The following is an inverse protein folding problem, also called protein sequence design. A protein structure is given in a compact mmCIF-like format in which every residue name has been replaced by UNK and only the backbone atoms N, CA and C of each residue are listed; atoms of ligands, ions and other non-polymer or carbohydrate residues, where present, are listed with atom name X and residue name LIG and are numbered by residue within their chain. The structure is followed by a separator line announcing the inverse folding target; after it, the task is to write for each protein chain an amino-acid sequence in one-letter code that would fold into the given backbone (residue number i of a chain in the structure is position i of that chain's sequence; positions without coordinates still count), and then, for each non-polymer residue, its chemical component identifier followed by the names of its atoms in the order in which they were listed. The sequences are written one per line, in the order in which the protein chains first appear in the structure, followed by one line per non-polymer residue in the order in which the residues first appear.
data_IF_617498117104
#
_entry.id   IF_617498117104
#
_cell.length_a   1.000
_cell.length_b   1.000
_cell.length_c   1.000
_cell.angle_alpha   90.00
_cell.angle_beta   90.00
_cell.angle_gamma   90.00
#
_symmetry.space_group_name_H-M   'P 1'
#
loop_
_entity.id
_entity.type
_entity.pdbx_description
1 polymer ?
#
# COMPACT_ATOMS: atom_id res chain seq x y z
N UNK A 1 -3.08 -38.37 4.51
CA UNK A 1 -4.58 -38.72 4.75
C UNK A 1 -5.70 -38.05 3.38
N UNK A 2 -5.65 -38.84 2.13
CA UNK A 2 -5.70 -38.29 1.11
C UNK A 2 -7.46 -37.88 1.08
N UNK A 3 -8.24 -36.86 0.55
CA UNK A 3 -9.69 -37.03 0.01
C UNK A 3 -9.19 -35.53 -1.56
N UNK A 4 -9.45 -36.57 -2.92
CA UNK A 4 -9.40 -36.07 -4.04
C UNK A 4 -10.66 -35.21 -4.36
N UNK A 5 -11.24 -34.06 -4.07
CA UNK A 5 -12.08 -33.34 -4.89
C UNK A 5 -11.81 -32.93 -6.30
N UNK A 6 -13.23 -33.52 -7.18
CA UNK A 6 -12.84 -32.48 -8.69
C UNK A 6 -12.87 -31.39 -8.64
N UNK A 7 -11.28 -30.93 -9.20
CA UNK A 7 -11.29 -29.09 -9.29
C UNK A 7 -12.23 -28.83 -10.52
N UNK A 8 -13.24 -27.47 -10.12
CA UNK A 8 -13.77 -27.34 -11.05
C UNK A 8 -13.23 -26.47 -12.04
N UNK A 9 -13.30 -26.70 -13.20
CA UNK A 9 -12.41 -26.12 -14.19
C UNK A 9 -13.07 -24.80 -14.39
N UNK A 10 -12.07 -23.61 -13.94
CA UNK A 10 -12.45 -22.55 -13.84
C UNK A 10 -12.52 -21.63 -15.31
N UNK A 11 -13.64 -21.13 -15.65
CA UNK A 11 -13.83 -20.50 -17.21
C UNK A 11 -13.23 -19.08 -16.59
N UNK A 12 -11.93 -18.72 -17.35
CA UNK A 12 -11.54 -17.21 -17.37
C UNK A 12 -12.67 -16.54 -17.72
N UNK A 13 -12.93 -15.39 -16.74
CA UNK A 13 -13.74 -14.58 -17.24
C UNK A 13 -13.35 -13.33 -18.18
N UNK A 14 -14.14 -12.96 -18.65
CA UNK A 14 -14.52 -11.90 -20.27
C UNK A 14 -13.46 -10.58 -19.29
N UNK A 15 -13.20 -10.59 -17.94
CA UNK A 15 -12.47 -9.46 -17.79
C UNK A 15 -10.91 -9.68 -17.39
N UNK A 16 -10.68 -10.89 -17.37
CA UNK A 16 -9.70 -11.84 -17.39
C UNK A 16 -8.82 -11.60 -18.85
N UNK A 17 -9.49 -11.81 -19.54
CA UNK A 17 -9.35 -11.73 -21.07
C UNK A 17 -8.79 -10.29 -21.50
N UNK A 18 -9.47 -9.30 -20.84
CA UNK A 18 -9.23 -7.74 -21.14
C UNK A 18 -8.39 -7.08 -20.78
N UNK A 19 -7.72 -7.71 -19.96
CA UNK A 19 -6.31 -7.57 -19.01
C UNK A 19 -5.03 -8.55 -19.08
N UNK A 20 -5.35 -9.81 -19.86
CA UNK A 20 -4.77 -10.74 -20.56
C UNK A 20 -4.58 -10.44 -22.16
N UNK A 21 -5.07 -9.84 -23.14
CA UNK A 21 -5.03 -10.04 -24.53
C UNK A 21 -3.74 -8.94 -24.40
N UNK A 22 -2.86 -8.69 -23.74
CA UNK A 22 -1.71 -7.63 -24.20
C UNK A 22 -0.33 -8.59 -23.35
N UNK A 23 -0.21 -10.12 -23.73
CA UNK A 23 1.00 -10.44 -23.99
C UNK A 23 0.70 -12.20 -24.28
N UNK A 24 1.36 -12.34 -25.79
CA UNK A 24 1.98 -13.83 -25.78
C UNK A 24 2.67 -14.63 -24.69
N UNK A 25 3.06 -15.94 -24.63
CA UNK A 25 4.21 -16.53 -23.35
C UNK A 25 5.40 -15.79 -23.43
N UNK A 26 5.69 -15.65 -22.18
CA UNK A 26 7.10 -15.11 -21.85
C UNK A 26 7.27 -13.91 -21.01
N UNK A 27 7.51 -14.19 -19.53
CA UNK A 27 7.16 -13.14 -18.96
C UNK A 27 6.95 -11.18 -19.16
N UNK A 28 5.77 -11.13 -18.77
CA UNK A 28 5.51 -9.51 -18.82
C UNK A 28 6.46 -8.81 -18.76
N UNK A 29 7.23 -7.84 -19.73
CA UNK A 29 7.63 -6.79 -19.07
C UNK A 29 7.07 -6.20 -17.80
N UNK A 30 7.74 -6.23 -16.52
CA UNK A 30 7.29 -5.34 -15.83
C UNK A 30 6.77 -4.12 -16.20
N UNK A 31 5.51 -3.69 -16.13
CA UNK A 31 4.76 -2.57 -17.14
C UNK A 31 5.44 -1.04 -16.76
N UNK A 32 5.86 -0.58 -17.52
CA UNK A 32 6.47 0.89 -17.20
C UNK A 32 4.63 1.93 -17.23
N UNK A 33 3.80 1.26 -16.73
CA UNK A 33 2.70 2.18 -16.38
C UNK A 33 2.06 2.34 -15.19
N UNK A 34 2.64 2.56 -14.30
CA UNK A 34 2.81 2.50 -12.56
C UNK A 34 3.59 3.71 -12.03
N UNK A 35 4.40 4.96 -12.49
CA UNK A 35 5.01 6.38 -11.90
C UNK A 35 3.90 6.65 -11.20
N UNK A 36 2.52 7.00 -11.79
CA UNK A 36 2.22 8.21 -11.40
C UNK A 36 0.52 8.17 -11.71
N UNK A 37 -0.48 8.84 -11.19
CA UNK A 37 -1.58 8.73 -11.28
C UNK A 37 -2.01 10.35 -10.96
N UNK A 38 -2.71 10.85 -11.20
CA UNK A 38 -3.56 12.05 -10.52
C UNK A 38 -4.69 11.85 -10.17
N UNK A 39 -5.18 12.01 -9.23
CA UNK A 39 -6.15 12.19 -8.73
C UNK A 39 -6.78 13.03 -8.22
N UNK A 40 -8.23 12.83 -8.55
CA UNK A 40 -9.63 14.23 -8.65
C UNK A 40 -9.89 13.71 -7.34
N UNK A 41 -10.23 14.82 -6.02
CA UNK A 41 -10.88 14.83 -5.21
C UNK A 41 -12.63 14.84 -5.76
N UNK A 42 -13.19 13.69 -4.71
CA UNK A 42 -15.08 13.62 -5.32
C UNK A 42 -16.02 14.53 -3.88
N UNK A 43 -15.21 14.95 -3.51
CA UNK A 43 -15.87 16.17 -2.03
C UNK A 43 -16.36 17.04 -3.57
N UNK A 44 -17.76 16.92 -2.79
CA UNK A 44 -18.78 18.17 -3.68
C UNK A 44 -19.05 19.34 -2.41
N UNK A 45 -18.41 19.35 -1.59
CA UNK A 45 -18.39 20.68 -0.32
C UNK A 45 -16.82 21.38 -0.73
N UNK A 46 -16.49 20.96 -1.33
CA UNK A 46 -14.83 22.06 -1.32
C UNK A 46 -15.28 22.80 -2.46
N UNK A 47 -15.95 24.40 -2.34
CA UNK A 47 -15.93 25.10 -3.10
C UNK A 47 -14.59 25.50 -4.50
N UNK A 48 -14.29 26.70 -4.90
CA UNK A 48 -13.39 27.19 -5.66
C UNK A 48 -12.09 27.24 -4.77
N UNK A 49 -11.54 26.19 -3.75
CA UNK A 49 -10.33 26.56 -3.37
C UNK A 49 -9.72 26.29 -4.46
N UNK A 50 -8.14 26.73 -4.46
CA UNK A 50 -7.28 26.49 -5.18
C UNK A 50 -6.84 24.78 -5.73
N UNK A 51 -6.94 24.41 -6.80
CA UNK A 51 -7.43 23.01 -7.24
C UNK A 51 -6.26 22.02 -6.55
N UNK A 52 -6.60 21.40 -5.76
CA UNK A 52 -5.58 20.54 -5.20
C UNK A 52 -5.11 19.32 -5.99
N UNK A 53 -3.96 19.27 -6.81
CA UNK A 53 -3.56 17.67 -7.19
C UNK A 53 -3.46 16.75 -6.46
N UNK A 54 -3.89 15.64 -6.96
CA UNK A 54 -3.14 14.45 -6.05
C UNK A 54 -2.54 13.28 -7.10
N UNK A 55 -1.57 13.07 -5.92
CA UNK A 55 -0.54 12.22 -7.69
C UNK A 55 -0.56 10.98 -6.36
N UNK A 56 -1.48 9.64 -6.96
CA UNK A 56 -0.82 7.99 -6.46
C UNK A 56 0.73 8.04 -7.15
N UNK A 57 1.72 6.81 -6.37
CA UNK A 57 2.71 6.64 -7.43
C UNK A 57 3.91 5.48 -5.96
N UNK A 58 4.44 5.09 -6.57
CA UNK A 58 5.53 3.87 -6.12
C UNK A 58 6.00 5.00 -4.86
N UNK A 59 6.44 4.64 -3.90
CA UNK A 59 7.70 5.29 -3.20
C UNK A 59 9.22 5.13 -3.80
N UNK A 60 9.85 6.28 -3.12
CA UNK A 60 10.95 6.42 -3.08
C UNK A 60 11.84 6.46 -2.31
N UNK A 61 13.08 6.54 -2.11
CA UNK A 61 13.47 6.30 -1.14
C UNK A 61 13.56 7.36 0.24
N UNK A 62 13.47 9.13 -0.56
CA UNK A 62 13.33 10.24 0.25
C UNK A 62 11.50 10.14 0.54
N UNK A 63 10.83 9.57 0.01
CA UNK A 63 9.43 9.22 1.08
C UNK A 63 9.42 8.87 1.93
N UNK A 64 10.30 7.86 2.10
CA UNK A 64 10.17 6.87 3.44
C UNK A 64 10.44 7.50 4.75
N UNK A 65 11.00 8.31 4.90
CA UNK A 65 10.94 9.07 6.53
C UNK A 65 9.70 9.71 6.34
N UNK A 66 8.55 10.01 5.14
CA UNK A 66 7.27 10.85 5.51
C UNK A 66 6.38 9.55 5.97
N UNK A 67 6.93 8.78 4.97
CA UNK A 67 5.82 7.42 5.19
C UNK A 67 5.90 6.65 6.88
N UNK A 68 7.52 6.59 7.26
CA UNK A 68 7.68 5.96 8.75
C UNK A 68 6.58 7.05 10.13
N UNK A 69 7.25 8.59 9.69
CA UNK A 69 6.31 9.27 10.23
C UNK A 69 4.55 8.98 10.06
N UNK A 70 4.36 8.61 8.93
CA UNK A 70 2.47 8.32 9.38
C UNK A 70 2.12 6.78 9.52
N UNK A 71 3.01 5.75 9.32
CA UNK A 71 3.10 4.98 10.13
C UNK A 71 2.90 5.18 11.74
N UNK A 72 4.02 6.18 12.53
CA UNK A 72 3.72 6.52 13.53
C UNK A 72 2.39 7.41 14.05
N UNK A 73 1.43 7.86 13.16
CA UNK A 73 0.24 8.95 13.57
C UNK A 73 -0.80 7.96 13.32
N UNK A 74 -0.70 6.67 12.44
CA UNK A 74 -1.86 5.36 12.09
C UNK A 74 -1.42 4.75 13.36
N UNK A 75 -0.24 4.25 14.49
CA UNK A 75 -0.10 3.53 15.19
C UNK A 75 -0.71 4.14 16.67
N UNK A 76 -0.73 5.78 16.14
CA UNK A 76 -1.06 6.27 17.44
C UNK A 76 -3.05 6.17 17.32
N UNK A 77 -3.56 6.22 15.94
CA UNK A 77 -4.90 6.49 16.14
C UNK A 77 -5.34 5.13 16.25
N UNK A 78 -4.40 3.86 16.31
CA UNK A 78 -4.59 2.50 16.84
C UNK A 78 -4.50 2.05 18.49
N UNK A 79 -4.07 3.20 19.19
CA UNK A 79 -3.37 2.96 20.25
C UNK A 79 -2.31 1.93 20.76
N UNK A 80 -1.62 1.52 19.78
CA UNK A 80 -0.32 1.07 19.73
C UNK A 80 0.79 1.56 19.06
N UNK A 81 1.21 2.92 19.66
CA UNK A 81 2.33 3.82 19.43
C UNK A 81 3.37 3.12 19.94
N UNK A 82 2.89 2.30 21.86
CA UNK A 82 4.68 1.36 22.03
C UNK A 82 4.61 0.93 21.25
N UNK A 83 4.37 -0.09 19.80
CA UNK A 83 4.77 -1.40 19.20
C UNK A 83 5.33 -0.54 18.40
N UNK A 84 5.33 0.50 17.64
CA UNK A 84 5.98 0.82 16.61
C UNK A 84 7.97 1.10 17.00
N UNK A 85 8.07 -0.27 17.13
CA UNK A 85 9.34 -0.75 17.56
C UNK A 85 10.70 -0.56 16.18
N UNK A 86 9.77 -0.40 14.79
CA UNK A 86 10.77 -0.86 13.64
C UNK A 86 11.82 0.82 13.42
N UNK A 87 13.22 0.84 13.55
CA UNK A 87 13.91 1.85 13.11
C UNK A 87 14.14 2.31 12.09
N UNK A 88 13.22 3.84 11.26
CA UNK A 88 14.02 4.33 10.05
C UNK A 88 15.03 3.75 9.22
N UNK A 89 16.24 3.83 9.42
CA UNK A 89 17.02 2.92 8.86
C UNK A 89 16.76 1.73 8.23
N UNK A 90 16.05 0.85 9.09
CA UNK A 90 15.90 -1.05 8.81
C UNK A 90 14.83 -0.43 8.20
N UNK A 91 13.81 0.32 8.42
CA UNK A 91 12.34 0.66 7.45
C UNK A 91 12.72 0.55 5.72
N UNK A 92 14.01 2.04 5.59
CA UNK A 92 14.14 2.37 4.47
C UNK A 92 15.08 1.06 3.77
N UNK A 93 16.32 0.27 4.78
CA UNK A 93 17.16 -0.76 3.98
C UNK A 93 16.00 -2.28 3.70
N UNK A 94 15.02 -2.29 4.34
CA UNK A 94 13.63 -3.63 3.71
C UNK A 94 12.80 -3.02 2.67
N UNK A 95 12.91 -1.89 2.67
CA UNK A 95 12.42 -1.48 1.27
C UNK A 95 13.15 -1.80 -0.03
N UNK A 96 13.89 -2.18 0.32
CA UNK A 96 14.97 -2.75 -1.21
C UNK A 96 14.70 -1.70 -2.12
N UNK A 97 14.44 -0.58 -2.05
CA UNK A 97 14.34 0.66 -3.33
C UNK A 97 15.85 0.54 -3.90
N UNK A 98 16.36 1.36 -4.83
CA UNK A 98 17.57 1.66 -5.00
C UNK A 98 17.98 3.13 -4.43
N UNK A 99 18.79 3.36 -3.93
CA UNK A 99 19.59 3.92 -2.36
C UNK A 99 19.32 3.76 -1.21
N UNK A 100 18.44 2.43 -0.88
CA UNK A 100 18.17 1.88 0.76
C UNK A 100 19.08 1.12 1.22
N UNK A 101 20.68 1.42 0.48
CA UNK A 101 21.67 0.73 1.53
C UNK A 101 21.78 -0.79 1.02
N UNK A 102 20.34 -1.53 0.70
CA UNK A 102 20.46 -2.77 0.54
C UNK A 102 20.70 -2.88 -0.71
N UNK A 103 22.11 -3.38 -1.39
CA UNK A 103 22.51 -3.64 -2.38
C UNK A 103 22.48 -4.98 -3.35
N UNK A 104 21.82 -5.71 -3.42
CA UNK A 104 21.85 -7.10 -4.28
C UNK A 104 21.69 -7.00 -5.47
N UNK A 105 21.49 -6.02 -6.37
CA UNK A 105 21.17 -6.07 -7.59
C UNK A 105 22.02 -5.17 -8.09
N UNK A 106 22.57 -4.94 -9.73
CA UNK A 106 23.01 -3.90 -10.71
C UNK A 106 22.09 -2.50 -10.63
N UNK A 107 21.29 -2.42 -10.48
CA UNK A 107 20.37 -1.57 -10.52
C UNK A 107 20.40 -0.66 -9.12
N UNK A 108 21.48 -0.98 -7.82
CA UNK A 108 21.48 -0.41 -6.59
C UNK A 108 20.40 -0.98 -5.81
N UNK A 109 19.01 -1.57 -6.30
CA UNK A 109 18.48 -2.22 -5.45
C UNK A 109 18.51 -3.58 -4.93
N UNK A 110 17.75 -4.01 -3.59
CA UNK A 110 17.65 -5.03 -2.66
C UNK A 110 16.65 -5.79 -3.30
N UNK A 111 15.86 -7.20 -1.81
CA UNK A 111 15.11 -8.29 -1.98
C UNK A 111 14.44 -7.04 -1.22
N UNK A 112 12.98 -6.43 -1.84
CA UNK A 112 11.84 -6.07 -1.24
C UNK A 112 11.52 -7.04 -0.15
N UNK A 113 11.30 -6.48 0.88
CA UNK A 113 10.30 -6.76 1.79
C UNK A 113 9.34 -6.65 1.99
N UNK A 114 8.48 -5.34 1.70
CA UNK A 114 7.64 -4.69 1.29
C UNK A 114 7.55 -3.54 -0.06
N UNK A 115 6.75 -3.37 -0.58
CA UNK A 115 6.35 -2.13 -1.35
C UNK A 115 5.29 -1.16 -0.60
N UNK A 116 5.62 0.24 -1.28
CA UNK A 116 4.44 1.16 -0.61
C UNK A 116 4.04 1.97 -1.73
N UNK A 117 2.87 2.61 -2.03
CA UNK A 117 2.70 3.43 -2.63
C UNK A 117 2.10 4.53 -1.54
N UNK A 118 2.51 5.57 -2.10
CA UNK A 118 2.42 7.25 -1.14
C UNK A 118 0.96 8.19 -2.59
N UNK A 119 0.58 8.65 -1.58
CA UNK A 119 -0.47 9.56 -2.30
C UNK A 119 0.04 10.86 -1.53
N UNK A 120 0.41 11.70 -2.67
CA UNK A 120 0.76 13.01 -2.54
C UNK A 120 0.31 14.24 -3.45
N UNK A 121 0.13 15.45 -2.33
CA UNK A 121 -0.81 16.42 -2.44
C UNK A 121 -0.04 17.82 -3.22
N UNK A 122 -0.22 18.33 -4.25
CA UNK A 122 0.37 19.77 -4.78
C UNK A 122 -0.78 20.45 -4.53
N UNK A 123 -0.56 22.12 -4.08
CA UNK A 123 -1.36 23.01 -3.98
C UNK A 123 -1.02 23.91 -5.32
N UNK A 124 -2.12 23.83 -5.94
CA UNK A 124 -1.46 25.24 -6.98
C UNK A 124 -1.12 26.60 -5.68
N UNK A 125 -0.02 27.19 -6.44
CA UNK A 125 0.09 28.35 -5.71
C UNK A 125 -0.96 29.55 -5.77
N UNK A 126 -1.39 30.10 -4.51
CA UNK A 126 -2.00 31.40 -5.12
C UNK A 126 -0.80 32.49 -4.68
N UNK A 127 -0.55 33.03 -6.08
CA UNK A 127 0.07 34.25 -5.96
C UNK A 127 -0.63 35.68 -4.98
N UNK A 128 -0.05 35.91 -4.26
CA UNK A 128 -0.28 36.53 -3.03
C UNK A 128 -0.62 38.23 -4.09
N UNK A 129 -2.20 38.50 -4.48
CA UNK A 129 -2.75 39.79 -4.67
C UNK A 129 -1.67 40.73 -3.64
N UNK A 130 -0.87 41.26 -3.55
CA UNK A 130 -0.17 42.60 -2.94
C UNK A 130 0.99 42.68 -3.95
N UNK A 131 0.12 44.19 -4.46
CA UNK A 131 1.67 44.88 -4.92
C UNK A 131 2.84 45.63 -3.99
N UNK A 132 3.88 45.20 -4.22
CA UNK A 132 4.90 45.99 -3.73
C UNK A 132 6.19 45.56 -4.95
N UNK A 133 7.18 45.80 -5.47
CA UNK A 133 8.23 46.17 -6.32
C UNK A 133 9.43 45.66 -5.93
N UNK A 134 10.42 45.31 -6.86
CA UNK A 134 11.65 45.45 -7.40
C UNK A 134 12.36 44.43 -6.46
N UNK A 135 12.57 43.59 -6.73
CA UNK A 135 14.42 43.01 -6.62
C UNK A 135 14.39 41.67 -7.73
N UNK A 136 14.78 41.79 -9.26
CA UNK A 136 15.31 40.46 -9.77
C UNK A 136 15.90 39.05 -8.91
N UNK A 137 15.28 38.53 -8.47
CA UNK A 137 15.37 37.19 -8.18
C UNK A 137 14.34 36.41 -8.48
N UNK A 138 14.84 35.67 -9.31
CA UNK A 138 13.76 34.79 -9.84
C UNK A 138 14.27 33.55 -9.43
N UNK A 139 13.05 33.32 -7.97
CA UNK A 139 12.89 32.06 -7.17
C UNK A 139 11.69 31.39 -7.89
N UNK A 140 12.43 30.36 -8.76
CA UNK A 140 10.97 29.55 -8.91
C UNK A 140 10.36 28.94 -8.14
N UNK A 141 8.90 29.50 -8.08
CA UNK A 141 8.37 28.76 -6.95
C UNK A 141 7.93 27.24 -6.80
N UNK A 142 8.53 26.91 -5.71
CA UNK A 142 8.64 25.28 -5.80
C UNK A 142 8.16 25.34 -5.03
N UNK A 143 6.65 24.30 -5.85
CA UNK A 143 5.59 23.96 -5.38
C UNK A 143 5.89 22.74 -4.40
N UNK A 144 5.80 22.90 -3.22
CA UNK A 144 6.37 21.49 -2.46
C UNK A 144 5.05 19.87 -2.46
N UNK A 145 5.35 19.18 -2.94
CA UNK A 145 4.75 17.92 -3.01
C UNK A 145 4.44 17.92 -1.69
N UNK A 146 3.62 17.49 -0.75
CA UNK A 146 3.32 16.82 0.23
C UNK A 146 2.80 15.24 0.21
N UNK A 147 3.49 14.58 0.50
CA UNK A 147 2.94 12.99 1.15
C UNK A 147 2.14 13.04 2.13
N UNK A 148 0.40 12.28 1.62
CA UNK A 148 -0.60 12.95 2.37
C UNK A 148 -1.41 11.48 2.74
N UNK A 149 -0.80 10.31 2.33
CA UNK A 149 -1.31 8.75 2.40
C UNK A 149 -0.61 8.18 2.23
N UNK A 150 -0.18 6.76 2.63
CA UNK A 150 0.27 5.65 2.21
C UNK A 150 -0.52 4.28 2.31
N UNK A 151 0.25 3.23 1.23
CA UNK A 151 -0.44 2.06 1.06
C UNK A 151 1.00 0.96 1.46
N UNK A 152 0.97 0.34 2.42
CA UNK A 152 2.33 -0.86 2.60
C UNK A 152 1.57 -1.69 2.17
N UNK A 153 1.78 -2.76 1.58
CA UNK A 153 1.99 -3.92 1.12
C UNK A 153 3.20 -4.84 0.81
N UNK A 154 2.67 -6.42 0.33
CA UNK A 154 3.34 -7.34 -0.04
C UNK A 154 2.69 -8.88 -0.38
N UNK A 155 3.62 -9.71 -1.05
CA UNK A 155 2.97 -10.89 -1.64
C UNK A 155 3.17 -12.08 -0.98
N UNK A 156 2.04 -12.46 -0.70
CA UNK A 156 1.99 -13.81 0.53
C UNK A 156 1.28 -14.88 -0.82
N UNK A 157 1.69 -15.97 0.07
CA UNK A 157 1.30 -17.72 -1.33
C UNK A 157 -0.11 -18.59 -0.31
N UNK A 158 -0.69 -18.64 -1.17
CA UNK A 158 -1.73 -19.76 -0.87
C UNK A 158 -1.04 -20.95 -1.14
N UNK A 159 -0.88 -22.15 -0.69
CA UNK A 159 -0.75 -23.83 -0.69
C UNK A 159 -2.42 -23.90 -1.66
N UNK A 160 -3.24 -23.27 -1.71
CA UNK A 160 -4.27 -23.88 -2.20
C UNK A 160 -4.70 -23.13 -3.47
N UNK A 161 -4.32 -22.11 -3.53
CA UNK A 161 -5.29 -21.21 -4.36
C UNK A 161 -3.79 -19.95 -5.26
N UNK A 162 -2.79 -20.10 -4.70
CA UNK A 162 -1.34 -19.83 -5.25
C UNK A 162 -1.00 -18.03 -4.66
N UNK A 163 -0.50 -17.53 -5.72
CA UNK A 163 -0.02 -15.93 -5.12
C UNK A 163 -1.24 -15.24 -4.67
N UNK A 164 -1.27 -14.60 -3.42
CA UNK A 164 -2.49 -13.66 -2.66
C UNK A 164 -1.45 -12.29 -2.90
N UNK A 165 -2.28 -11.31 -2.16
CA UNK A 165 -1.90 -9.84 -1.69
C UNK A 165 -2.67 -9.51 -0.44
N UNK A 166 -1.11 -9.13 0.06
CA UNK A 166 -1.62 -8.74 1.65
C UNK A 166 -1.27 -7.10 1.68
N UNK A 167 -2.36 -6.59 2.06
CA UNK A 167 -2.28 -5.51 2.51
C UNK A 167 -2.42 -5.07 4.18
N UNK A 168 -0.47 -4.36 4.32
CA UNK A 168 -0.19 -4.21 5.71
C UNK A 168 -1.06 -3.04 6.63
N UNK A 169 -0.75 -1.96 5.45
CA UNK A 169 -1.16 -0.24 6.20
C UNK A 169 -2.17 0.18 5.11
N UNK A 170 -3.29 0.62 5.58
CA UNK A 170 -3.48 1.93 4.28
C UNK A 170 -4.36 3.55 5.52
N UNK A 171 -3.23 4.42 5.03
CA UNK A 171 -4.09 5.26 6.04
C UNK A 171 -3.60 6.67 4.66
N UNK A 172 -4.47 7.59 5.22
CA UNK A 172 -4.92 8.75 4.66
C UNK A 172 -4.97 9.71 5.84
N UNK A 173 -4.34 10.98 5.48
CA UNK A 173 -4.35 11.81 6.73
C UNK A 173 -6.06 12.53 6.76
N UNK A 174 -6.18 12.83 8.07
CA UNK A 174 -7.29 13.40 8.06
C UNK A 174 -7.71 14.81 7.40
N UNK A 175 -6.99 15.24 7.20
CA UNK A 175 -7.16 16.72 6.55
C UNK A 175 -7.54 16.62 4.97
N UNK A 176 -7.51 15.22 4.20
CA UNK A 176 -7.61 14.79 2.36
C UNK A 176 -8.64 13.91 2.85
N UNK A 177 -9.08 13.33 4.05
CA UNK A 177 -10.25 11.93 4.49
C UNK A 177 -11.72 13.17 3.72
N UNK A 178 -12.47 11.92 3.18
CA UNK A 178 -14.16 11.81 2.85
C UNK A 178 -14.10 12.52 1.31
N UNK A 179 -13.11 12.77 0.72
CA UNK A 179 -12.71 12.78 -0.80
C UNK A 179 -12.68 11.87 -1.82
N UNK A 180 -13.10 10.23 -1.69
CA UNK A 180 -12.88 9.31 -2.66
C UNK A 180 -11.39 8.49 -2.55
N UNK A 181 -10.57 9.54 -1.51
CA UNK A 181 -8.82 9.35 -2.22
C UNK A 181 -8.12 7.86 -1.40
N UNK A 182 -9.04 7.27 -0.22
CA UNK A 182 -8.71 6.02 -0.25
C UNK A 182 -9.31 5.10 -0.80
N UNK A 183 -10.41 5.12 -0.67
CA UNK A 183 -11.29 4.14 -2.42
C UNK A 183 -10.59 4.32 -3.46
N UNK A 184 -9.65 5.05 -4.02
CA UNK A 184 -9.39 5.19 -5.23
C UNK A 184 -7.31 4.28 -4.82
N UNK A 185 -6.82 4.69 -4.18
CA UNK A 185 -6.00 3.76 -3.64
C UNK A 185 -6.20 2.35 -3.47
N UNK A 186 -7.27 2.03 -2.99
CA UNK A 186 -7.55 0.39 -2.91
C UNK A 186 -7.96 -0.22 -3.84
N UNK A 187 -8.24 0.75 -5.06
CA UNK A 187 -8.63 0.24 -6.62
C UNK A 187 -7.37 -0.23 -7.21
N UNK A 188 -6.06 0.66 -7.32
CA UNK A 188 -4.88 0.95 -7.54
C UNK A 188 -4.53 -0.65 -6.84
N UNK A 189 -4.55 -0.70 -5.77
CA UNK A 189 -3.88 -2.41 -5.18
C UNK A 189 -4.67 -3.36 -5.87
N UNK A 190 -6.02 -2.87 -6.11
CA UNK A 190 -6.58 -3.71 -6.62
C UNK A 190 -6.09 -4.31 -8.24
N UNK A 191 -6.11 -3.47 -8.63
CA UNK A 191 -5.11 -3.67 -10.20
C UNK A 191 -3.88 -4.05 -10.00
N UNK A 192 -2.97 -3.65 -9.04
CA UNK A 192 -1.60 -4.08 -9.35
C UNK A 192 -2.02 -5.83 -8.46
N UNK A 193 -2.81 -6.20 -7.73
CA UNK A 193 -3.05 -7.89 -7.57
C UNK A 193 -3.36 -8.77 -8.71
N UNK A 194 -4.78 -8.03 -9.76
CA UNK A 194 -4.95 -8.19 -11.14
C UNK A 194 -4.11 -8.67 -11.75
N UNK A 195 -2.80 -7.34 -12.11
CA UNK A 195 -1.95 -7.77 -13.09
C UNK A 195 -1.21 -8.75 -12.66
N UNK A 196 -0.61 -9.05 -11.43
CA UNK A 196 0.15 -9.87 -10.40
C UNK A 196 -0.68 -11.00 -10.32
N UNK A 197 -1.47 -11.58 -10.53
CA UNK A 197 -2.34 -12.95 -10.98
C UNK A 197 -2.30 -12.98 -9.50
N UNK A 198 -2.89 -12.34 -8.50
CA UNK A 198 -3.12 -13.12 -7.39
C UNK A 198 -5.02 -13.78 -6.88
N UNK A 199 -4.93 -14.26 -6.15
CA UNK A 199 -6.25 -14.83 -6.21
C UNK A 199 -6.78 -14.41 -4.98
N UNK A 200 -6.40 -13.09 -4.53
CA UNK A 200 -7.10 -12.54 -3.34
C UNK A 200 -5.97 -11.55 -2.87
N UNK A 201 -6.96 -10.35 -1.98
CA UNK A 201 -6.53 -8.80 -1.48
C UNK A 201 -6.94 -9.46 -0.06
N UNK A 202 -6.01 -9.54 0.65
CA UNK A 202 -6.09 -9.83 2.19
C UNK A 202 -5.57 -8.55 2.91
N UNK A 203 -6.22 -8.37 4.01
CA UNK A 203 -5.85 -7.58 5.23
C UNK A 203 -6.67 -7.54 6.71
N UNK A 204 -5.61 -6.97 7.34
CA UNK A 204 -6.66 -6.74 8.47
C UNK A 204 -7.37 -5.43 9.12
N UNK A 205 -8.53 -5.79 10.23
CA UNK A 205 -9.05 -4.73 10.83
C UNK A 205 -9.10 -4.83 12.35
N UNK A 206 -9.04 -3.69 12.76
CA UNK A 206 -9.44 -3.61 14.38
C UNK A 206 -10.50 -3.69 14.49
N UNK A 207 -11.45 -4.64 15.46
CA UNK A 207 -12.84 -4.73 15.11
C UNK A 207 -13.53 -3.40 16.02
N UNK A 208 -13.27 -2.37 16.61
CA UNK A 208 -13.66 -1.62 17.14
C UNK A 208 -13.74 0.13 15.82
N UNK A 209 -12.83 -0.35 14.67
CA UNK A 209 -12.69 0.63 13.76
C UNK A 209 -13.75 0.93 12.73
N UNK A 210 -15.30 1.02 13.01
CA UNK A 210 -16.40 1.10 12.55
C UNK A 210 -16.73 1.67 11.63
N UNK A 211 -16.02 2.82 11.20
CA UNK A 211 -15.88 4.00 9.87
C UNK A 211 -14.81 2.71 9.07
N UNK A 212 -14.04 2.19 9.06
CA UNK A 212 -13.19 1.28 8.03
C UNK A 212 -13.89 0.48 7.78
N UNK A 213 -14.78 -0.60 9.08
CA UNK A 213 -15.46 -1.76 8.66
C UNK A 213 -16.37 -1.37 7.58
N UNK A 214 -17.36 -0.42 8.35
CA UNK A 214 -18.40 0.36 7.20
C UNK A 214 -17.81 0.43 5.57
N UNK A 215 -16.71 1.07 5.64
CA UNK A 215 -16.41 1.70 4.11
C UNK A 215 -15.83 0.25 3.46
N UNK A 216 -15.24 -0.83 3.96
CA UNK A 216 -14.81 -2.40 3.22
C UNK A 216 -16.03 -3.07 3.08
N UNK A 217 -17.01 -3.02 4.01
CA UNK A 217 -18.15 -4.09 3.49
C UNK A 217 -19.27 -3.34 2.96
N UNK A 218 -19.59 -1.97 2.50
CA UNK A 218 -20.63 -1.25 2.26
C UNK A 218 -19.77 -1.05 0.51
N UNK A 219 -18.82 0.06 0.55
CA UNK A 219 -18.23 0.04 -0.42
C UNK A 219 -17.09 -0.83 -1.24
N UNK A 220 -16.23 -1.76 -0.95
CA UNK A 220 -15.33 -2.29 -1.83
C UNK A 220 -15.84 -3.70 -1.16
N UNK A 221 -17.23 -4.58 -0.30
CA UNK A 221 -18.18 -5.77 -1.06
C UNK A 221 -16.93 -6.34 -0.18
N UNK A 222 -16.17 -6.22 1.02
CA UNK A 222 -15.03 -7.30 1.45
C UNK A 222 -15.85 -8.13 2.25
N UNK A 223 -15.44 -9.24 2.22
CA UNK A 223 -16.06 -10.21 3.45
C UNK A 223 -15.20 -10.55 4.22
N UNK A 224 -15.72 -10.90 5.38
CA UNK A 224 -14.96 -11.93 6.52
C UNK A 224 -14.67 -13.33 5.88
N UNK A 225 -13.08 -13.31 6.01
CA UNK A 225 -13.11 -14.60 5.91
C UNK A 225 -13.80 -16.02 6.91
N UNK A 226 -14.42 -16.27 6.24
CA UNK A 226 -15.32 -17.75 7.16
C UNK A 226 -14.65 -18.67 6.01
N UNK A 227 -14.85 -19.73 6.71
CA UNK A 227 -14.93 -21.06 6.06
C UNK A 227 -16.02 -21.29 6.28
N UNK A 228 -16.45 -22.63 5.08
CA UNK A 228 -18.12 -23.18 5.26
C UNK A 228 -18.02 -23.98 6.24
N UNK A 229 -17.53 -24.17 7.27
CA UNK A 229 -17.42 -25.46 8.46
C UNK A 229 -17.23 -24.69 9.79
N UNK A 230 -17.89 -23.75 9.91
CA UNK A 230 -18.23 -22.94 11.47
C UNK A 230 -16.11 -23.02 11.77
N UNK A 231 -15.40 -23.39 10.95
CA UNK A 231 -14.09 -23.35 11.06
C UNK A 231 -13.46 -21.67 10.94
N UNK A 232 -12.63 -21.17 12.55
CA UNK A 232 -11.88 -19.69 12.47
C UNK A 232 -10.99 -20.08 12.24
N UNK A 233 -9.96 -19.10 11.27
CA UNK A 233 -8.82 -18.85 11.44
C UNK A 233 -8.09 -17.38 12.43
N UNK A 234 -7.13 -18.40 13.45
CA UNK A 234 -6.72 -18.04 14.56
C UNK A 234 -5.14 -17.28 14.11
N UNK A 235 -5.39 -16.15 14.45
CA UNK A 235 -3.49 -15.64 14.49
C UNK A 235 -2.94 -15.56 15.17
N UNK A 236 -1.60 -16.51 14.99
CA UNK A 236 -0.48 -17.18 16.43
C UNK A 236 0.88 -15.97 15.51
N UNK A 237 1.34 -16.11 16.90
CA UNK A 237 2.26 -15.33 16.32
C UNK A 237 3.60 -15.72 17.59
N UNK A 238 4.83 -15.65 17.53
CA UNK A 238 6.17 -15.97 18.70
C UNK A 238 6.80 -14.10 18.10
N UNK A 239 7.01 -13.89 19.72
CA UNK A 239 8.29 -12.93 19.39
C UNK A 239 9.35 -13.29 19.94
N UNK A 240 10.31 -12.45 19.38
CA UNK A 240 11.29 -12.16 18.89
C UNK A 240 12.54 -13.40 20.12
N UNK A 241 12.26 -12.77 21.08
CA UNK A 241 12.58 -13.61 22.19
C UNK A 241 12.64 -15.35 22.32
N UNK A 242 11.41 -15.34 21.77
CA UNK A 242 11.11 -17.31 21.86
C UNK A 242 11.63 -17.93 20.45
N UNK A 243 11.47 -16.41 19.55
CA UNK A 243 12.69 -16.99 18.44
C UNK A 243 14.08 -18.17 18.43
N UNK A 244 14.38 -16.65 19.31
CA UNK A 244 15.99 -16.68 19.32
C UNK A 244 16.30 -18.15 20.43
N UNK A 245 15.34 -18.07 21.37
CA UNK A 245 15.40 -19.57 22.24
C UNK A 245 15.10 -20.60 21.80
N UNK A 246 14.28 -21.01 20.37
CA UNK A 246 14.29 -21.89 19.71
C UNK A 246 14.90 -22.28 18.72
N UNK A 247 15.58 -21.02 18.01
CA UNK A 247 17.19 -21.87 17.70
C UNK A 247 18.10 -21.94 17.97
N UNK A 248 18.40 -21.49 19.12
CA UNK A 248 19.44 -21.82 19.72
C UNK A 248 19.26 -23.54 20.32
N UNK A 249 17.81 -23.86 20.78
CA UNK A 249 17.55 -25.31 20.91
C UNK A 249 18.15 -25.99 20.30
N UNK A 250 17.58 -25.88 18.61
CA UNK A 250 17.84 -26.37 17.39
C UNK A 250 18.95 -26.79 16.94
N UNK A 251 20.28 -25.83 17.45
CA UNK A 251 21.45 -25.87 17.20
C UNK A 251 22.06 -26.14 18.47
N UNK A 252 21.43 -26.77 19.73
CA UNK A 252 22.15 -27.65 20.63
C UNK A 252 21.79 -29.08 20.59
N UNK A 253 21.32 -29.62 19.40
CA UNK A 253 21.34 -31.17 19.50
C UNK A 253 22.44 -31.61 18.25
#
# INVERSE_FOLDING_TARGET
MMAKSPSPTQTVSAVDQQLCVTSGAGRLPTPKIWSRWTVENDDPSSGPSAATTFTLRNAVVPDLEEVHKMIYELAVYEKEEDQMKLPLEQFIRDSGLPGSGNVDREDGSGPQRYQCLVLSAQQADVEPSSRAINTEQQSEAVTKEKIVGYALYFFTYSTWEGRAFYLEDLYVRPEVRKGGLGTKMVYCLAKIAAVENCCRLQWQCIDWNTSSLEFYYKKLKAEERTETNDAKWVNIWLKRARILEMAAEFDGE
#
